data_IF_294382444949
#
_entry.id   IF_294382444949
#
_cell.length_a   1.000
_cell.length_b   1.000
_cell.length_c   1.000
_cell.angle_alpha   90.00
_cell.angle_beta   90.00
_cell.angle_gamma   90.00
#
_symmetry.space_group_name_H-M   'P 1'
#
loop_
_entity.id
_entity.type
_entity.pdbx_description
1 polymer ?
#
# COMPACT_ATOMS: atom_id res chain seq x y z
N UNK A 1 20.52 -35.63 -38.83
CA UNK A 1 21.55 -34.92 -38.54
C UNK A 1 20.99 -33.59 -38.94
N UNK A 2 20.36 -32.63 -39.78
CA UNK A 2 19.98 -31.75 -40.13
C UNK A 2 18.77 -31.01 -39.76
N UNK A 3 17.71 -31.99 -39.76
CA UNK A 3 16.62 -31.67 -39.04
C UNK A 3 16.37 -31.77 -37.38
N UNK A 4 17.20 -33.02 -36.51
CA UNK A 4 17.09 -32.96 -35.67
C UNK A 4 18.03 -32.03 -34.67
N UNK A 5 19.24 -31.74 -35.45
CA UNK A 5 19.97 -30.55 -34.22
C UNK A 5 19.40 -29.72 -34.08
N UNK A 6 18.85 -28.41 -35.11
CA UNK A 6 18.40 -27.58 -34.92
C UNK A 6 16.55 -27.82 -33.88
N UNK A 7 15.44 -28.48 -34.00
CA UNK A 7 14.89 -28.68 -33.21
C UNK A 7 14.95 -29.42 -31.84
N UNK A 8 15.91 -29.82 -31.57
CA UNK A 8 16.74 -30.44 -30.22
C UNK A 8 16.89 -28.91 -29.63
N UNK A 9 17.67 -28.03 -30.20
CA UNK A 9 18.45 -27.20 -29.63
C UNK A 9 17.07 -26.11 -29.09
N UNK A 10 16.59 -25.82 -30.30
CA UNK A 10 15.18 -25.00 -29.77
C UNK A 10 14.52 -25.57 -28.37
N UNK A 11 14.00 -26.85 -29.11
CA UNK A 11 13.57 -27.22 -27.38
C UNK A 11 14.28 -27.01 -26.30
N UNK A 12 15.20 -27.42 -26.35
CA UNK A 12 16.00 -26.86 -24.88
C UNK A 12 16.36 -25.52 -24.96
N UNK A 13 16.68 -24.40 -25.80
CA UNK A 13 16.26 -23.45 -25.40
C UNK A 13 14.93 -22.71 -24.66
N UNK A 14 14.33 -23.38 -25.45
CA UNK A 14 12.49 -22.96 -25.06
C UNK A 14 12.83 -23.60 -23.20
N UNK A 15 12.84 -24.60 -23.34
CA UNK A 15 12.71 -25.02 -21.76
C UNK A 15 13.88 -24.37 -20.77
N UNK A 16 15.19 -24.54 -21.23
CA UNK A 16 15.82 -23.16 -20.23
C UNK A 16 15.18 -21.82 -20.31
N UNK A 17 14.22 -21.27 -20.92
CA UNK A 17 14.04 -20.08 -20.96
C UNK A 17 12.56 -19.84 -19.74
N UNK A 18 11.54 -21.55 -20.55
CA UNK A 18 10.66 -21.50 -19.27
C UNK A 18 11.26 -21.61 -18.18
N UNK A 19 11.83 -22.18 -17.56
CA UNK A 19 12.90 -22.20 -16.04
C UNK A 19 13.42 -21.07 -15.31
N UNK A 20 13.52 -20.36 -16.75
CA UNK A 20 14.45 -19.36 -15.93
C UNK A 20 13.31 -17.90 -15.87
N UNK A 21 12.16 -17.92 -16.48
CA UNK A 21 10.88 -17.25 -16.82
C UNK A 21 10.35 -17.66 -14.92
N UNK A 22 9.90 -18.59 -14.91
CA UNK A 22 9.80 -19.52 -13.31
C UNK A 22 10.29 -18.53 -12.31
N UNK A 23 11.99 -19.02 -12.56
CA UNK A 23 12.74 -18.36 -11.28
C UNK A 23 12.40 -17.04 -10.96
N UNK A 24 12.85 -16.30 -12.39
CA UNK A 24 12.25 -14.87 -12.42
C UNK A 24 11.66 -14.58 -11.76
N UNK A 25 10.34 -14.77 -11.70
CA UNK A 25 8.83 -14.15 -11.86
C UNK A 25 8.54 -14.53 -10.18
N UNK A 26 9.09 -16.00 -10.02
CA UNK A 26 8.91 -16.00 -8.48
C UNK A 26 9.78 -15.11 -7.70
N UNK A 27 11.08 -14.48 -7.73
CA UNK A 27 11.72 -13.37 -7.46
C UNK A 27 10.37 -11.91 -7.65
N UNK A 28 9.84 -11.86 -8.43
CA UNK A 28 9.23 -10.72 -8.81
C UNK A 28 8.55 -10.39 -8.09
N UNK A 29 7.55 -12.00 -7.57
CA UNK A 29 6.52 -11.93 -6.24
C UNK A 29 7.07 -11.73 -5.02
N UNK A 30 8.42 -12.06 -5.25
CA UNK A 30 8.91 -11.86 -3.52
C UNK A 30 9.22 -10.40 -3.38
N UNK A 31 9.74 -9.68 -3.98
CA UNK A 31 9.70 -8.24 -4.16
C UNK A 31 9.02 -7.14 -3.83
N UNK A 32 7.61 -7.72 -4.84
CA UNK A 32 6.46 -7.70 -4.21
C UNK A 32 6.00 -7.50 -3.37
N UNK A 33 5.93 -8.46 -2.64
CA UNK A 33 5.37 -9.06 -1.21
C UNK A 33 6.52 -8.30 -0.23
N UNK A 34 7.54 -8.03 -0.33
CA UNK A 34 8.25 -7.18 0.62
C UNK A 34 8.00 -5.47 0.38
N UNK A 35 7.63 -4.98 -0.43
CA UNK A 35 6.98 -3.44 -0.77
C UNK A 35 5.92 -3.69 -0.30
N UNK A 36 4.91 -4.66 -0.31
CA UNK A 36 3.42 -4.73 0.44
C UNK A 36 3.14 -4.89 1.93
N UNK A 37 4.42 -5.73 2.44
CA UNK A 37 4.59 -5.98 3.87
C UNK A 37 5.18 -4.91 4.32
N UNK A 38 6.29 -4.25 3.87
CA UNK A 38 6.63 -2.95 4.71
C UNK A 38 5.68 -2.86 5.78
N UNK A 39 6.73 -2.37 6.99
CA UNK A 39 6.07 -1.70 8.06
C UNK A 39 5.67 -0.57 8.33
N UNK A 40 4.24 -0.25 8.38
CA UNK A 40 3.39 0.89 8.36
C UNK A 40 3.89 1.53 9.48
N UNK A 41 4.17 3.05 8.89
CA UNK A 41 4.14 4.19 10.32
C UNK A 41 2.78 4.36 11.10
N UNK A 42 1.65 3.94 10.30
CA UNK A 42 0.08 4.00 11.09
C UNK A 42 -0.11 5.84 10.65
N UNK A 43 -1.11 5.94 11.59
CA UNK A 43 -1.51 7.35 11.51
C UNK A 43 -0.63 8.45 12.08
N UNK A 44 0.43 8.49 11.43
CA UNK A 44 0.88 10.24 11.60
C UNK A 44 1.00 11.01 10.72
N UNK A 45 1.21 12.38 10.94
CA UNK A 45 1.83 13.20 10.39
C UNK A 45 2.61 13.28 9.51
N UNK A 46 2.92 13.58 8.09
CA UNK A 46 3.70 13.11 7.37
C UNK A 46 3.92 13.77 6.26
N UNK A 47 5.45 14.40 6.02
CA UNK A 47 5.83 15.43 4.83
C UNK A 47 6.27 14.41 3.79
N UNK A 48 5.52 14.23 2.62
CA UNK A 48 5.97 13.67 1.91
C UNK A 48 6.95 14.09 0.69
N UNK A 49 7.68 13.92 0.30
CA UNK A 49 8.85 14.36 -0.37
C UNK A 49 9.52 14.14 -1.77
N UNK A 50 8.90 14.14 -2.92
CA UNK A 50 9.39 13.68 -4.24
C UNK A 50 10.32 14.55 -4.91
N UNK A 51 11.57 14.07 -4.87
CA UNK A 51 12.91 14.83 -4.74
C UNK A 51 13.47 15.08 -6.22
N UNK A 52 13.83 15.72 -6.59
CA UNK A 52 14.31 16.47 -8.18
C UNK A 52 15.44 17.49 -8.22
N UNK A 53 16.13 17.52 -9.07
CA UNK A 53 17.15 18.52 -9.35
C UNK A 53 16.56 19.98 -9.88
N UNK A 54 16.11 19.36 -11.32
CA UNK A 54 15.43 20.67 -12.38
C UNK A 54 14.69 21.13 -11.72
N UNK A 55 13.30 20.38 -11.53
CA UNK A 55 11.65 20.90 -11.23
C UNK A 55 12.11 20.98 -9.74
N UNK A 56 12.83 20.86 -9.32
CA UNK A 56 12.93 20.98 -7.40
C UNK A 56 12.10 20.15 -6.87
N UNK A 57 12.31 19.55 -5.43
CA UNK A 57 11.55 18.73 -4.50
C UNK A 57 10.42 19.31 -4.52
N UNK A 58 9.70 18.29 -4.37
CA UNK A 58 7.75 18.77 -4.34
C UNK A 58 7.72 18.05 -3.07
N UNK A 59 6.57 18.96 -2.02
CA UNK A 59 6.46 18.72 -0.64
C UNK A 59 5.38 18.46 -0.26
N UNK A 60 4.55 17.79 0.32
CA UNK A 60 3.38 17.52 0.79
C UNK A 60 3.23 17.48 2.06
N UNK A 61 2.35 17.78 2.61
CA UNK A 61 2.22 17.63 4.11
C UNK A 61 0.77 17.12 4.11
N UNK A 62 0.90 15.88 5.01
CA UNK A 62 -0.11 14.86 4.86
C UNK A 62 -0.83 14.77 6.28
N UNK A 63 -2.06 14.60 6.54
CA UNK A 63 -2.84 14.55 8.13
C UNK A 63 -2.35 13.29 8.22
N UNK A 64 -3.15 12.39 9.66
CA UNK A 64 -2.82 11.67 9.92
C UNK A 64 -3.95 10.49 9.11
N UNK A 65 -4.64 10.75 8.32
CA UNK A 65 -5.57 9.79 7.47
C UNK A 65 -5.04 10.07 6.34
N UNK A 66 -4.08 10.51 6.17
CA UNK A 66 -3.45 10.83 4.59
C UNK A 66 -4.28 11.71 3.57
N UNK A 67 -4.50 12.62 4.38
CA UNK A 67 -5.38 14.16 3.48
C UNK A 67 -4.68 15.17 3.39
N UNK A 68 -4.33 15.66 1.69
CA UNK A 68 -3.57 16.44 1.74
C UNK A 68 -4.06 17.96 2.40
N UNK A 69 -3.02 18.33 3.19
CA UNK A 69 -3.37 19.78 4.02
C UNK A 69 -2.51 20.89 3.18
N UNK A 70 -1.48 20.95 2.77
CA UNK A 70 -0.71 21.45 1.77
C UNK A 70 0.86 21.02 0.91
N UNK A 71 0.77 21.76 -0.76
CA UNK A 71 1.95 21.31 -1.04
C UNK A 71 2.81 22.63 -1.36
N UNK A 72 4.28 22.18 -2.00
CA UNK A 72 4.84 23.27 -2.34
C UNK A 72 6.19 22.57 -2.86
N UNK A 73 6.76 23.36 -3.64
CA UNK A 73 8.27 23.17 -4.09
C UNK A 73 9.13 23.68 -3.44
N UNK A 74 10.72 23.38 -3.57
CA UNK A 74 11.72 23.93 -3.06
C UNK A 74 13.23 23.31 -3.51
N UNK A 75 13.74 24.13 -3.71
CA UNK A 75 15.23 23.94 -4.98
C UNK A 75 16.46 23.76 -4.33
N UNK A 76 16.55 23.10 -3.24
CA UNK A 76 17.41 22.89 -2.58
C UNK A 76 18.90 22.60 -3.67
N UNK A 77 18.61 22.16 -4.61
CA UNK A 77 19.60 21.56 -5.54
C UNK A 77 20.25 21.96 -6.57
N UNK A 78 21.35 21.64 -6.90
CA UNK A 78 21.72 22.61 -8.38
C UNK A 78 20.16 22.43 -9.23
N UNK A 79 20.54 23.18 -10.37
CA UNK A 79 21.06 24.46 -10.82
C UNK A 79 20.70 25.73 -9.72
N UNK A 80 19.58 25.87 -8.99
CA UNK A 80 18.83 26.68 -8.38
C UNK A 80 19.66 26.61 -6.90
N UNK A 81 20.21 26.23 -6.12
CA UNK A 81 21.07 25.55 -5.09
C UNK A 81 20.94 26.72 -4.08
N UNK A 82 18.87 26.77 -3.38
CA UNK A 82 18.75 27.48 -2.72
C UNK A 82 18.21 26.84 -1.23
N UNK A 83 19.69 26.30 -0.60
CA UNK A 83 19.64 25.46 0.60
C UNK A 83 18.58 26.70 1.62
N UNK A 84 19.52 27.48 1.68
CA UNK A 84 19.12 28.42 3.17
C UNK A 84 17.22 28.21 3.37
N UNK A 85 16.75 28.61 2.08
CA UNK A 85 15.47 29.18 1.86
C UNK A 85 14.39 27.71 1.90
N UNK A 86 15.29 27.00 1.16
CA UNK A 86 14.76 25.36 1.11
C UNK A 86 14.66 24.79 2.58
N UNK A 87 16.11 25.33 3.78
CA UNK A 87 15.74 24.84 5.12
C UNK A 87 14.65 25.76 5.75
N UNK A 88 14.48 26.96 5.42
CA UNK A 88 13.92 27.31 6.46
C UNK A 88 12.47 27.19 6.32
N UNK A 89 12.01 26.87 4.92
CA UNK A 89 10.64 26.40 4.31
C UNK A 89 10.25 25.29 4.60
N UNK A 90 11.17 24.13 4.71
CA UNK A 90 10.71 22.83 5.19
C UNK A 90 10.84 22.46 7.40
N UNK A 91 11.65 23.57 7.78
CA UNK A 91 11.89 23.72 9.21
C UNK A 91 10.07 24.31 9.57
N UNK A 92 9.49 25.27 8.82
CA UNK A 92 8.00 25.99 9.05
C UNK A 92 7.06 25.19 8.97
N UNK A 93 7.53 24.22 7.97
CA UNK A 93 6.19 23.64 7.24
C UNK A 93 6.06 22.38 8.34
N UNK A 94 7.71 21.75 8.96
CA UNK A 94 7.47 20.61 10.04
C UNK A 94 6.86 21.55 11.21
N UNK A 95 7.13 22.29 11.70
CA UNK A 95 5.94 23.18 12.87
C UNK A 95 4.93 23.74 12.62
N UNK A 96 4.33 23.79 12.04
CA UNK A 96 3.03 24.49 11.31
C UNK A 96 2.36 23.50 11.33
N UNK A 97 2.25 22.03 9.94
CA UNK A 97 1.67 20.87 10.62
C UNK A 97 1.95 19.92 11.52
N UNK A 98 2.05 20.38 12.40
CA UNK A 98 3.09 19.01 13.74
C UNK A 98 3.54 17.70 12.67
N UNK A 99 4.22 18.25 11.82
CA UNK A 99 4.98 16.68 11.41
C UNK A 99 5.68 15.85 11.81
N UNK A 100 5.32 14.70 12.35
CA UNK A 100 5.72 13.99 12.88
C UNK A 100 7.07 12.54 12.42
N UNK A 101 6.67 12.39 10.85
CA UNK A 101 7.92 11.84 9.60
C UNK A 101 8.11 12.57 8.28
N UNK A 102 8.57 12.66 7.89
CA UNK A 102 9.71 12.63 6.52
C UNK A 102 9.31 11.49 5.50
N UNK A 103 8.86 11.27 4.32
CA UNK A 103 9.00 10.36 3.70
C UNK A 103 10.01 10.81 2.47
N UNK A 104 11.10 10.41 1.88
CA UNK A 104 11.30 10.98 0.97
C UNK A 104 11.72 9.38 -0.50
N UNK A 105 11.21 10.03 -1.60
CA UNK A 105 11.14 8.82 -2.49
C UNK A 105 12.39 8.57 -3.12
N UNK A 106 12.62 7.09 -3.41
CA UNK A 106 14.43 6.74 -3.58
C UNK A 106 14.80 7.23 -4.74
N UNK A 107 14.20 7.66 -5.99
CA UNK A 107 14.82 7.86 -7.26
C UNK A 107 15.46 9.14 -7.28
N UNK A 108 15.83 9.85 -8.13
CA UNK A 108 16.70 10.68 -8.70
C UNK A 108 16.49 11.93 -7.47
N UNK A 109 18.36 12.24 -7.23
CA UNK A 109 18.41 13.06 -6.08
C UNK A 109 17.95 12.55 -4.26
N UNK A 110 17.17 11.13 -4.32
CA UNK A 110 17.21 10.88 -3.04
C UNK A 110 18.07 11.34 -2.36
N UNK A 111 19.47 10.94 -2.47
CA UNK A 111 20.59 10.58 -1.25
C UNK A 111 21.23 12.20 -0.84
N UNK A 112 20.73 13.15 -1.89
CA UNK A 112 21.23 14.68 -1.93
C UNK A 112 20.19 15.20 -1.13
N UNK A 113 19.02 14.87 -1.23
CA UNK A 113 17.51 15.46 -0.23
C UNK A 113 17.81 14.52 0.95
N UNK A 114 17.95 13.11 1.04
CA UNK A 114 17.84 12.83 2.64
C UNK A 114 18.68 13.74 3.29
N UNK A 115 20.09 13.80 2.94
CA UNK A 115 21.03 14.65 3.37
C UNK A 115 20.56 15.98 3.73
N UNK A 116 20.30 16.92 2.90
CA UNK A 116 19.98 17.80 3.12
C UNK A 116 18.68 18.16 4.17
N UNK A 117 17.93 17.11 4.46
CA UNK A 117 16.48 17.05 5.25
C UNK A 117 17.17 16.59 6.48
N UNK A 118 18.00 15.60 6.71
CA UNK A 118 18.45 15.08 7.66
C UNK A 118 19.11 16.60 8.68
N UNK A 119 19.71 17.46 7.96
CA UNK A 119 20.80 18.29 8.43
C UNK A 119 19.82 19.58 8.80
N UNK A 120 18.88 19.28 8.59
CA UNK A 120 18.18 20.51 8.81
C UNK A 120 17.54 20.73 10.54
N UNK A 121 17.70 21.28 11.34
CA UNK A 121 17.41 21.41 12.68
C UNK A 121 15.47 21.87 13.01
N UNK A 122 14.98 21.08 13.34
CA UNK A 122 13.64 21.13 14.07
C UNK A 122 13.08 21.38 15.58
N UNK A 123 12.33 22.05 15.22
CA UNK A 123 12.27 22.43 16.40
C UNK A 123 10.91 21.04 17.62
N UNK A 124 11.23 20.13 17.08
CA UNK A 124 10.66 18.78 17.24
C UNK A 124 11.54 17.69 16.65
N UNK A 125 10.90 16.27 17.23
CA UNK A 125 11.70 15.22 16.98
C UNK A 125 10.64 14.43 15.65
N UNK A 126 11.65 14.55 14.34
CA UNK A 126 11.30 14.13 13.36
C UNK A 126 12.42 13.05 12.77
N UNK A 127 11.59 11.89 12.24
CA UNK A 127 12.21 10.74 11.73
C UNK A 127 12.14 11.24 10.26
N UNK A 128 13.27 10.26 9.50
CA UNK A 128 13.33 10.66 8.29
C UNK A 128 13.77 9.03 7.42
N UNK A 129 12.86 9.22 6.87
CA UNK A 129 12.47 7.83 5.69
C UNK A 129 12.62 7.81 4.46
N UNK A 130 13.48 6.77 3.78
CA UNK A 130 13.60 6.81 2.34
C UNK A 130 12.67 5.49 2.00
N UNK A 131 11.61 5.79 1.17
CA UNK A 131 10.56 5.12 0.83
C UNK A 131 10.48 4.65 -0.82
N UNK A 132 10.25 3.63 -1.49
CA UNK A 132 10.23 3.44 -2.71
C UNK A 132 9.01 3.99 -3.54
N UNK A 133 9.56 4.99 -4.40
CA UNK A 133 8.78 5.41 -5.26
C UNK A 133 7.86 4.15 -6.61
N UNK A 134 8.67 3.56 -6.74
CA UNK A 134 7.91 2.20 -7.73
C UNK A 134 6.66 2.63 -8.06
N UNK A 135 6.26 2.72 -9.23
CA UNK A 135 5.24 2.91 -9.63
C UNK A 135 4.42 4.33 -9.46
N UNK A 136 4.70 5.41 -8.27
CA UNK A 136 4.19 6.27 -8.26
C UNK A 136 3.58 6.93 -9.52
N UNK A 137 4.75 6.80 -10.20
CA UNK A 137 3.74 8.03 -11.23
C UNK A 137 3.48 7.21 -12.08
N UNK A 138 3.28 6.46 -12.35
CA UNK A 138 1.51 5.48 -12.69
C UNK A 138 0.58 5.44 -12.05
N UNK A 139 0.28 6.09 -10.97
CA UNK A 139 -0.62 6.22 -9.85
C UNK A 139 -0.54 7.62 -10.10
N UNK A 140 0.04 8.82 -10.39
CA UNK A 140 -0.42 9.92 -10.27
C UNK A 140 -1.07 10.45 -11.68
N UNK A 141 -0.62 9.59 -12.68
CA UNK A 141 -1.18 9.71 -13.75
C UNK A 141 -3.09 8.98 -13.81
N UNK A 142 -2.94 7.92 -13.04
CA UNK A 142 -4.10 6.90 -13.09
C UNK A 142 -5.36 7.84 -13.04
N UNK A 143 -6.70 7.24 -13.21
CA UNK A 143 -8.07 7.27 -13.03
C UNK A 143 -8.37 7.58 -11.72
N UNK A 144 -7.60 7.21 -10.27
CA UNK A 144 -7.88 6.89 -9.04
C UNK A 144 -7.32 8.33 -8.95
N UNK A 145 -5.74 9.03 -8.98
CA UNK A 145 -5.54 9.34 -8.67
C UNK A 145 -5.99 10.85 -9.11
N UNK A 146 -6.73 10.88 -10.28
CA UNK A 146 -7.60 11.91 -10.98
C UNK A 146 -8.96 12.19 -9.70
N UNK A 147 -9.39 11.10 -9.63
CA UNK A 147 -11.01 10.92 -8.88
C UNK A 147 -10.41 11.70 -7.21
N UNK A 148 -9.02 11.07 -6.60
CA UNK A 148 -8.86 11.56 -5.41
C UNK A 148 -8.41 12.82 -4.96
N UNK A 149 -7.68 13.65 -6.41
CA UNK A 149 -7.17 15.04 -6.33
C UNK A 149 -7.16 15.45 -7.71
N UNK A 150 -8.62 15.75 -8.03
CA UNK A 150 -8.68 16.47 -9.22
C UNK A 150 -7.96 18.06 -9.86
N UNK A 151 -8.26 18.64 -8.11
CA UNK A 151 -7.35 19.85 -8.63
C UNK A 151 -5.53 19.85 -8.69
N UNK A 152 -4.84 18.87 -8.23
CA UNK A 152 -3.61 18.80 -8.34
C UNK A 152 -2.85 18.19 -9.61
N UNK A 153 -1.52 18.75 -9.87
CA UNK A 153 -1.30 17.96 -11.04
C UNK A 153 -0.57 16.38 -11.03
N UNK A 154 0.34 15.62 -11.68
CA UNK A 154 0.84 14.54 -11.75
C UNK A 154 1.78 14.27 -10.31
N UNK A 155 2.89 15.77 -10.36
CA UNK A 155 3.64 15.56 -9.39
C UNK A 155 3.50 15.99 -7.67
N UNK A 156 2.14 16.81 -7.68
CA UNK A 156 1.67 16.68 -6.46
C UNK A 156 1.28 15.53 -5.76
N UNK A 157 0.62 14.88 -7.03
CA UNK A 157 0.05 13.36 -6.75
C UNK A 157 0.95 12.16 -6.34
N UNK A 158 1.75 12.24 -6.91
CA UNK A 158 3.12 11.14 -7.08
C UNK A 158 4.11 11.84 -5.77
N UNK A 159 4.16 12.94 -5.16
CA UNK A 159 4.50 13.13 -3.25
C UNK A 159 3.38 12.55 -2.57
N UNK A 160 2.43 12.84 -2.68
CA UNK A 160 1.50 12.17 -2.13
C UNK A 160 1.48 10.65 -1.74
N UNK A 161 1.62 9.91 -3.00
CA UNK A 161 1.61 8.32 -3.19
C UNK A 161 2.96 8.47 -2.09
N UNK A 162 4.23 8.87 -2.25
CA UNK A 162 5.12 8.67 -1.92
C UNK A 162 4.90 8.42 -0.08
N UNK A 163 4.14 9.95 0.45
CA UNK A 163 4.12 10.04 1.71
C UNK A 163 2.93 8.96 2.45
N UNK A 164 2.15 8.52 1.45
CA UNK A 164 1.10 7.56 1.91
C UNK A 164 1.57 6.29 2.07
N UNK A 165 2.12 5.96 0.84
CA UNK A 165 2.91 4.42 1.21
C UNK A 165 4.04 4.33 2.49
N UNK A 166 4.45 5.41 3.23
CA UNK A 166 5.21 5.31 4.57
C UNK A 166 3.66 5.42 5.37
N UNK A 167 2.82 5.65 5.65
CA UNK A 167 1.76 5.58 6.54
C UNK A 167 1.11 3.94 6.52
N UNK A 168 0.61 3.86 5.19
CA UNK A 168 0.42 2.30 4.75
C UNK A 168 0.49 1.87 3.41
N UNK A 169 1.62 0.76 3.46
CA UNK A 169 2.10 0.58 1.87
C UNK A 169 1.62 0.21 1.13
N UNK A 170 0.55 -0.95 1.57
CA UNK A 170 -0.37 -2.49 1.35
C UNK A 170 -1.57 -0.91 0.71
N UNK A 171 -2.16 -0.31 1.91
CA UNK A 171 -3.42 0.55 0.68
C UNK A 171 -2.97 1.19 0.18
N UNK A 172 -2.09 1.56 -0.13
CA UNK A 172 -1.43 2.41 -0.88
C UNK A 172 -1.40 1.95 -2.38
N UNK A 173 -0.30 0.84 -2.35
CA UNK A 173 0.25 0.02 -3.35
C UNK A 173 -1.27 -0.77 -3.55
N UNK A 174 -2.17 -0.86 -3.79
CA UNK A 174 -3.00 -1.64 -4.22
C UNK A 174 -3.96 -0.93 -5.24
N UNK A 175 -3.84 0.37 -5.39
CA UNK A 175 -4.46 1.50 -6.03
C UNK A 175 -3.31 1.34 -7.58
N UNK A 176 -2.29 0.63 -7.98
CA UNK A 176 -1.35 0.14 -8.70
C UNK A 176 -1.77 -1.11 -9.53
N UNK A 177 -1.79 -1.37 -10.72
CA UNK A 177 -1.41 -2.43 -11.12
C UNK A 177 -0.05 -3.06 -10.92
N UNK A 178 -0.28 -4.63 -10.24
CA UNK A 178 0.84 -5.28 -9.89
C UNK A 178 2.23 -4.99 -10.76
N UNK A 179 1.89 -5.10 -11.92
CA UNK A 179 2.51 -5.25 -13.37
C UNK A 179 3.33 -3.75 -13.71
N UNK A 180 2.66 -2.67 -12.73
CA UNK A 180 2.95 -1.41 -13.13
C UNK A 180 4.01 -1.02 -11.72
N UNK A 181 3.85 -1.76 -11.14
CA UNK A 181 4.76 -1.34 -9.67
C UNK A 181 6.44 -1.08 -9.94
N UNK A 182 6.35 -2.02 -10.64
CA UNK A 182 7.96 -2.07 -11.37
C UNK A 182 9.26 -3.07 -10.31
N UNK A 183 8.70 -4.40 -9.94
CA UNK A 183 8.86 -5.14 -9.05
C UNK A 183 10.36 -5.97 -9.85
N UNK A 184 11.25 -5.56 -10.69
CA UNK A 184 12.31 -6.51 -11.20
C UNK A 184 12.77 -5.43 -12.70
N UNK A 185 14.02 -5.60 -13.05
CA UNK A 185 14.86 -5.24 -14.13
C UNK A 185 14.49 -6.47 -15.10
N UNK A 186 13.99 -6.21 -16.14
CA UNK A 186 13.72 -6.87 -17.47
C UNK A 186 12.37 -7.85 -16.92
N UNK A 187 11.46 -7.49 -16.14
CA UNK A 187 9.88 -8.06 -16.00
C UNK A 187 9.09 -8.31 -17.29
N UNK A 188 9.61 -7.21 -18.15
CA UNK A 188 9.16 -7.15 -19.73
C UNK A 188 9.85 -8.37 -20.49
N UNK A 189 10.31 -9.11 -20.11
CA UNK A 189 11.47 -10.12 -20.66
C UNK A 189 10.96 -11.46 -20.32
N UNK A 190 9.82 -12.17 -19.27
CA UNK A 190 9.40 -12.69 -19.26
C UNK A 190 8.51 -13.27 -19.73
N UNK A 191 7.36 -14.27 -19.50
CA UNK A 191 6.13 -14.88 -19.76
C UNK A 191 4.84 -13.77 -19.21
N UNK A 192 4.57 -12.86 -20.05
CA UNK A 192 3.80 -11.80 -19.10
C UNK A 192 2.38 -12.30 -19.00
N UNK A 193 1.72 -13.56 -18.96
CA UNK A 193 0.30 -13.76 -18.53
C UNK A 193 0.47 -14.51 -16.97
N UNK A 194 1.71 -15.25 -17.18
CA UNK A 194 2.06 -15.95 -15.54
C UNK A 194 2.72 -15.13 -14.87
N UNK A 195 3.35 -13.80 -15.41
CA UNK A 195 4.05 -12.82 -14.26
C UNK A 195 2.77 -11.87 -13.96
N UNK A 196 1.78 -11.54 -14.46
CA UNK A 196 0.24 -11.02 -14.42
C UNK A 196 -0.32 -11.99 -12.93
N UNK A 197 -0.73 -12.80 -13.31
CA UNK A 197 -1.16 -14.23 -12.75
C UNK A 197 -0.28 -14.10 -11.28
N UNK A 198 1.02 -14.05 -10.98
CA UNK A 198 2.05 -14.45 -10.01
C UNK A 198 1.88 -13.22 -9.05
N UNK A 199 1.89 -12.05 -9.47
CA UNK A 199 1.74 -10.72 -8.99
C UNK A 199 0.43 -10.24 -8.36
N UNK A 200 -0.59 -10.68 -9.26
CA UNK A 200 -2.23 -10.59 -9.09
C UNK A 200 -2.29 -11.48 -7.66
N UNK A 201 -1.82 -13.05 -7.98
CA UNK A 201 -1.68 -13.42 -6.44
C UNK A 201 -1.25 -13.72 -5.14
N UNK A 202 0.42 -12.88 -5.33
CA UNK A 202 0.58 -11.80 -4.61
C UNK A 202 0.01 -11.15 -3.37
N UNK A 203 -0.36 -9.72 -4.31
CA UNK A 203 -1.49 -8.69 -3.80
C UNK A 203 -2.29 -9.56 -2.89
N UNK A 204 -3.49 -10.35 -4.06
CA UNK A 204 -4.31 -11.09 -2.83
C UNK A 204 -3.94 -11.69 -1.90
N UNK A 205 -2.79 -12.32 -1.58
CA UNK A 205 -2.25 -13.36 -0.64
C UNK A 205 -1.71 -12.47 0.29
N UNK A 206 -1.41 -11.33 0.38
CA UNK A 206 -0.92 -10.03 0.98
C UNK A 206 -2.41 -9.76 1.71
N UNK A 207 -2.98 -8.78 1.09
CA UNK A 207 -3.97 -8.25 1.96
C UNK A 207 -4.97 -9.47 2.32
N UNK A 208 -5.21 -10.19 2.28
CA UNK A 208 -5.84 -11.40 3.07
C UNK A 208 -4.99 -11.94 4.43
N UNK A 209 -3.52 -11.97 4.36
CA UNK A 209 -2.55 -12.37 5.60
C UNK A 209 -2.61 -11.13 6.41
N UNK A 210 -2.80 -9.70 6.05
CA UNK A 210 -3.08 -8.47 6.82
C UNK A 210 -3.84 -8.53 7.20
N UNK A 211 -5.56 -9.19 6.92
CA UNK A 211 -6.46 -8.74 6.83
C UNK A 211 -6.80 -6.86 6.94
N UNK A 212 -8.67 -6.27 6.87
CA UNK A 212 -8.12 -5.39 6.05
C UNK A 212 -9.38 -4.78 7.04
N UNK A 213 -9.42 -3.28 7.84
CA UNK A 213 -10.73 -2.38 8.06
C UNK A 213 -10.94 -2.25 7.49
N UNK A 214 -12.75 -2.82 7.63
CA UNK A 214 -13.93 -2.78 6.75
C UNK A 214 -14.05 -1.00 7.11
N UNK A 215 -13.89 -0.51 7.98
CA UNK A 215 -14.88 1.01 8.16
C UNK A 215 -13.69 1.51 7.71
N UNK A 216 -12.33 1.50 7.69
CA UNK A 216 -11.27 2.40 6.69
C UNK A 216 -11.36 2.23 5.74
N UNK A 217 -10.86 1.21 4.76
CA UNK A 217 -10.50 0.74 3.62
C UNK A 217 -11.12 1.42 2.67
N UNK A 218 -10.10 1.28 1.53
CA UNK A 218 -11.10 2.08 0.03
C UNK A 218 -11.53 0.79 -0.59
N UNK A 219 -12.39 0.95 -1.45
CA UNK A 219 -13.21 0.07 -2.75
C UNK A 219 -12.52 -0.66 -2.87
N UNK A 220 -10.95 -0.50 -3.68
CA UNK A 220 -9.82 -0.84 -4.61
C UNK A 220 -9.28 -1.71 -3.18
N UNK A 221 -8.55 -1.82 -1.82
CA UNK A 221 -8.36 -2.44 -1.23
C UNK A 221 -9.30 -3.71 -1.11
N UNK A 222 -10.47 -3.90 -0.57
CA UNK A 222 -11.71 -4.38 -0.50
C UNK A 222 -11.62 -5.57 -1.16
N UNK A 223 -11.33 -4.69 -3.16
CA UNK A 223 -11.45 -5.98 -3.65
C UNK A 223 -10.83 -7.57 -3.60
N UNK A 224 -9.81 -7.09 -3.20
CA UNK A 224 -8.15 -8.16 -3.07
C UNK A 224 -8.88 -9.06 -1.99
N UNK A 225 -9.71 -8.53 -1.17
CA UNK A 225 -10.55 -9.40 0.05
C UNK A 225 -11.03 -11.19 -0.83
N UNK A 226 -10.67 -11.98 -0.42
CA UNK A 226 -11.56 -13.22 -1.10
C UNK A 226 -13.17 -13.20 -0.68
N UNK A 227 -13.58 -13.33 -1.75
CA UNK A 227 -15.00 -13.81 -2.16
C UNK A 227 -15.36 -12.01 -2.63
N UNK A 228 -15.16 -11.74 -1.88
CA UNK A 228 -15.24 -9.52 -2.19
C UNK A 228 -14.95 -9.67 -3.91
N UNK A 229 -16.15 -8.77 -5.11
CA UNK A 229 -15.37 -8.75 -6.19
C UNK A 229 -16.06 -6.87 -6.37
N UNK A 230 -15.07 -6.65 -6.85
CA UNK A 230 -15.55 -5.07 -6.93
C UNK A 230 -16.87 -4.67 -7.20
N UNK A 231 -18.10 -5.34 -6.95
CA UNK A 231 -19.47 -4.59 -6.92
C UNK A 231 -19.59 -4.85 -5.32
N UNK A 232 -19.17 -6.10 -4.90
CA UNK A 232 -19.24 -6.18 -3.18
C UNK A 232 -18.38 -5.25 -2.42
N UNK A 233 -17.29 -4.78 -2.91
CA UNK A 233 -16.18 -4.00 -2.15
C UNK A 233 -16.97 -2.51 -2.49
N UNK A 234 -17.50 -2.29 -3.38
CA UNK A 234 -18.55 -0.62 -4.09
C UNK A 234 -19.45 -0.78 -2.96
N UNK A 235 -20.47 -1.60 -3.06
CA UNK A 235 -21.46 -1.67 -2.05
C UNK A 235 -21.05 -1.62 -0.49
N UNK A 236 -20.37 -2.29 0.50
CA UNK A 236 -19.49 -1.85 1.51
C UNK A 236 -19.17 -0.37 1.99
N UNK A 237 -18.84 0.65 0.86
CA UNK A 237 -18.63 1.30 1.06
C UNK A 237 -19.54 2.09 0.83
N UNK A 238 -20.39 1.90 -0.32
CA UNK A 238 -21.57 2.78 -0.07
C UNK A 238 -22.52 2.56 1.19
N UNK A 239 -22.73 1.20 2.02
CA UNK A 239 -23.29 0.98 3.23
C UNK A 239 -22.74 2.00 4.34
N UNK A 240 -21.43 1.34 4.61
CA UNK A 240 -21.22 2.49 5.64
C UNK A 240 -21.11 4.18 5.38
N UNK A 241 -21.29 4.49 4.14
CA UNK A 241 -21.66 6.13 4.25
C UNK A 241 -22.74 6.08 4.11
N UNK A 242 -23.37 5.16 4.16
CA UNK A 242 -25.22 5.92 4.36
C UNK A 242 -25.53 5.86 5.75
N UNK A 243 -25.06 4.26 6.34
CA UNK A 243 -25.76 3.84 7.60
C UNK A 243 -24.36 3.89 8.82
N UNK A 244 -22.88 4.74 8.73
CA UNK A 244 -22.38 4.55 9.52
C UNK A 244 -21.78 3.21 9.51
N UNK A 245 -20.13 3.70 10.44
CA UNK A 245 -19.38 2.15 10.90
C UNK A 245 -20.38 0.79 10.73
N UNK A 246 -19.14 0.38 10.74
CA UNK A 246 -19.83 -1.30 11.13
C UNK A 246 -19.56 -1.51 12.39
N UNK A 247 -20.53 -2.58 13.32
CA UNK A 247 -20.20 -2.64 15.24
C UNK A 247 -19.76 -4.38 15.10
N UNK A 248 -20.07 -4.76 13.98
CA UNK A 248 -19.68 -6.54 14.25
C UNK A 248 -19.91 -7.02 12.47
N UNK A 249 -18.53 -7.97 12.30
CA UNK A 249 -19.15 -8.92 11.00
C UNK A 249 -20.39 -8.93 10.75
N UNK A 250 -21.18 -9.48 11.76
CA UNK A 250 -22.71 -9.99 11.00
C UNK A 250 -23.11 -8.98 10.59
N UNK A 251 -22.82 -7.57 10.49
CA UNK A 251 -24.01 -6.57 10.09
C UNK A 251 -23.48 -6.17 8.59
N UNK A 252 -21.95 -7.13 7.97
CA UNK A 252 -21.73 -7.24 6.93
C UNK A 252 -22.91 -7.80 6.12
N UNK A 253 -23.99 -9.02 6.63
CA UNK A 253 -24.82 -9.55 5.66
C UNK A 253 -26.01 -8.67 5.44
N UNK A 254 -25.74 -7.33 5.93
CA UNK A 254 -27.09 -6.62 5.47
C UNK A 254 -26.65 -5.61 4.65
N UNK A 255 -25.02 -5.91 4.14
CA UNK A 255 -24.80 -4.70 2.74
C UNK A 255 -25.32 -5.61 1.13
N UNK A 256 -25.76 -4.73 0.52
CA UNK A 256 -26.32 -4.92 -0.84
C UNK A 256 -25.60 -6.46 -1.45
N UNK A 257 -26.25 -7.05 -1.98
CA UNK A 257 -25.17 -8.29 -2.79
C UNK A 257 -24.77 -9.34 -1.88
N UNK A 258 -24.88 -8.96 -0.22
CA UNK A 258 -23.58 -9.82 0.18
C UNK A 258 -24.48 -11.39 1.18
N UNK A 259 -24.56 -11.89 0.08
CA UNK A 259 -24.83 -13.63 0.36
C UNK A 259 -24.33 -14.09 1.31
N UNK A 260 -24.27 -15.60 1.65
CA UNK A 260 -23.79 -16.15 2.68
C UNK A 260 -22.54 -16.88 2.34
N UNK A 261 -22.35 -17.47 1.08
CA UNK A 261 -20.89 -17.85 0.49
C UNK A 261 -19.84 -16.64 0.64
N UNK A 262 -20.03 -15.24 0.22
CA UNK A 262 -19.51 -14.14 0.03
C UNK A 262 -18.82 -13.91 1.81
N UNK A 263 -20.10 -14.07 2.76
CA UNK A 263 -19.59 -13.61 3.69
C UNK A 263 -18.71 -14.34 4.70
N UNK A 264 -19.13 -16.22 4.11
CA UNK A 264 -17.57 -17.05 4.68
C UNK A 264 -16.62 -16.71 4.41
N UNK A 265 -16.38 -16.50 3.00
CA UNK A 265 -14.89 -16.29 2.12
C UNK A 265 -14.55 -15.60 2.53
N UNK A 266 -15.15 -13.75 2.64
CA UNK A 266 -14.79 -12.52 3.36
C UNK A 266 -14.16 -12.31 4.66
N UNK A 267 -15.61 -13.03 5.81
CA UNK A 267 -15.66 -12.34 7.17
C UNK A 267 -13.73 -12.42 8.06
N UNK A 268 -13.26 -13.66 7.59
CA UNK A 268 -11.87 -13.94 8.48
C UNK A 268 -10.84 -12.90 8.15
N UNK A 269 -10.87 -12.14 6.82
CA UNK A 269 -10.18 -11.28 6.64
C UNK A 269 -10.62 -9.63 6.97
N UNK A 270 -11.78 -9.75 6.93
CA UNK A 270 -12.32 -7.93 7.75
C UNK A 270 -12.01 -8.32 8.98
N UNK A 271 -11.65 -6.74 9.50
CA UNK A 271 -11.47 -6.49 11.19
C UNK A 271 -12.55 -5.44 11.10
N UNK A 272 -13.06 -5.33 12.43
CA UNK A 272 -13.59 -4.32 12.91
C UNK A 272 -12.56 -3.73 14.42
N UNK A 273 -12.12 -2.99 14.87
CA UNK A 273 -10.90 -2.67 15.32
C UNK A 273 -12.13 -2.32 16.85
N UNK A 274 -12.79 -1.03 16.52
CA UNK A 274 -13.83 -1.13 17.73
C UNK A 274 -15.20 -1.78 17.43
N UNK A 275 -15.30 -2.69 17.28
CA UNK A 275 -16.43 -3.72 17.44
C UNK A 275 -17.19 -4.45 18.56
N UNK A 276 -18.29 -4.91 18.90
CA UNK A 276 -19.05 -4.73 19.80
C UNK A 276 -17.82 -6.02 20.10
N UNK A 277 -17.77 -6.81 19.51
CA UNK A 277 -16.87 -8.31 20.12
C UNK A 277 -15.40 -8.45 19.50
N UNK A 278 -14.23 -8.51 20.58
CA UNK A 278 -13.13 -8.37 20.31
C UNK A 278 -12.26 -9.46 19.39
N UNK A 279 -13.34 -10.15 18.69
CA UNK A 279 -12.82 -11.70 17.38
C UNK A 279 -12.89 -10.73 16.59
N UNK A 280 -13.91 -9.76 16.40
CA UNK A 280 -14.02 -9.06 14.70
C UNK A 280 -12.68 -8.28 14.68
N UNK A 281 -12.22 -7.91 15.45
CA UNK A 281 -10.67 -7.70 15.11
C UNK A 281 -9.24 -8.80 15.02
N UNK A 282 -10.16 -10.00 14.67
CA UNK A 282 -9.02 -10.88 15.37
C UNK A 282 -9.02 -11.63 13.88
N UNK A 283 -7.97 -12.74 13.40
CA UNK A 283 -7.62 -13.24 12.39
C UNK A 283 -9.00 -14.98 12.61
N UNK A 284 -9.56 -14.78 13.56
CA UNK A 284 -10.49 -15.94 14.02
C UNK A 284 -11.79 -15.92 12.83
N UNK A 285 -11.92 -17.01 12.25
CA UNK A 285 -13.26 -16.55 11.49
C UNK A 285 -14.49 -17.25 11.96
N UNK A 286 -15.91 -16.14 12.37
CA UNK A 286 -16.90 -16.05 12.73
C UNK A 286 -17.75 -17.59 13.31
N UNK A 287 -17.69 -18.20 12.34
CA UNK A 287 -17.84 -19.93 12.71
C UNK A 287 -17.03 -20.66 13.95
N UNK A 288 -15.84 -20.02 13.98
CA UNK A 288 -14.69 -20.47 15.33
C UNK A 288 -15.22 -19.72 16.63
N UNK A 289 -15.65 -18.48 16.65
CA UNK A 289 -16.17 -17.63 17.77
C UNK A 289 -16.60 -18.93 19.25
N UNK A 290 -17.45 -20.42 18.51
CA UNK A 290 -17.58 -20.80 20.30
C UNK A 290 -16.68 -21.22 20.52
N UNK A 291 -16.17 -21.88 19.85
CA UNK A 291 -14.92 -22.58 19.89
C UNK A 291 -13.97 -21.60 21.02
N UNK A 292 -13.29 -20.29 20.54
CA UNK A 292 -12.47 -19.63 21.25
C UNK A 292 -13.16 -19.45 22.53
N UNK A 293 -14.54 -18.76 22.49
CA UNK A 293 -15.13 -18.07 23.59
C UNK A 293 -14.69 -19.24 24.73
N UNK A 294 -14.96 -20.55 24.41
CA UNK A 294 -15.00 -21.95 25.46
C UNK A 294 -13.62 -22.22 25.65
N UNK A 295 -12.68 -22.10 24.97
CA UNK A 295 -11.06 -21.90 25.51
C UNK A 295 -10.95 -21.15 26.57
N UNK A 296 -11.08 -19.80 25.86
CA UNK A 296 -11.24 -18.57 26.79
C UNK A 296 -11.51 -18.94 28.21
N UNK A 297 -13.13 -19.68 28.37
CA UNK A 297 -13.26 -20.01 29.85
C UNK A 297 -12.55 -20.93 30.40
N UNK A 298 -12.23 -21.89 29.56
CA UNK A 298 -11.53 -23.44 30.17
C UNK A 298 -10.31 -22.88 30.82
N UNK A 299 -9.59 -21.95 30.48
CA UNK A 299 -8.30 -21.78 30.56
C UNK A 299 -8.38 -20.08 31.47
N UNK A 300 -9.71 -19.55 31.83
CA UNK A 300 -9.88 -18.38 32.69
C UNK A 300 -9.15 -17.44 32.11
N UNK A 301 -9.01 -17.07 30.87
CA UNK A 301 -8.48 -15.63 30.38
C UNK A 301 -9.29 -15.19 29.36
N UNK A 302 -8.91 -13.77 29.11
CA UNK A 302 -9.93 -13.05 28.14
C UNK A 302 -9.45 -13.28 26.84
N UNK A 303 -10.08 -13.49 26.25
CA UNK A 303 -10.27 -13.41 24.72
C UNK A 303 -9.31 -12.58 23.76
N UNK A 304 -8.94 -11.44 24.17
CA UNK A 304 -7.90 -10.80 23.51
C UNK A 304 -6.42 -11.79 23.96
N UNK A 305 -6.56 -12.44 24.83
CA UNK A 305 -5.04 -13.10 25.04
C UNK A 305 -4.98 -14.66 24.05
N UNK A 306 -6.26 -14.99 23.42
CA UNK A 306 -6.44 -16.17 22.78
C UNK A 306 -6.13 -16.28 21.37
N UNK A 307 -6.49 -14.94 20.72
CA UNK A 307 -6.46 -14.17 19.34
C UNK A 307 -4.94 -14.05 19.37
N UNK A 308 -4.44 -15.04 18.21
CA UNK A 308 -3.14 -14.80 17.85
C UNK A 308 -3.23 -13.26 17.03
N UNK A 309 -2.39 -12.37 17.28
CA UNK A 309 -1.95 -11.14 16.80
C UNK A 309 -1.56 -11.04 15.41
#
# INVERSE_FOLDING_TARGET
>A
KRLLKPSIETEFSNQSKAKADEEAIRVFAENLRQLLLAPPLGQKRVLGVDPGYRTGCKLVCLDAQGNLLHNEAIFPHPPQNEKGKAAAKVAQLVATYAIDAIAIGNGTASRETEQFITNIRYDRKVQVFVVSENGASIYSASKIAREEFPEYDVTVRGAVSIGRRLMDPLAELVKIDPKSIGVGQYQHDVEQNALKKSLDQTMESCVNLVGVNVNTASKHLLTYISGLGPTLAQNIVNYRAEHGPFTSRKELMKVPRMGEKAFEQSAGFLRIPDGKNPLDNSAVHPESYPIVERMAKDLKCCLLYTSPS
#
